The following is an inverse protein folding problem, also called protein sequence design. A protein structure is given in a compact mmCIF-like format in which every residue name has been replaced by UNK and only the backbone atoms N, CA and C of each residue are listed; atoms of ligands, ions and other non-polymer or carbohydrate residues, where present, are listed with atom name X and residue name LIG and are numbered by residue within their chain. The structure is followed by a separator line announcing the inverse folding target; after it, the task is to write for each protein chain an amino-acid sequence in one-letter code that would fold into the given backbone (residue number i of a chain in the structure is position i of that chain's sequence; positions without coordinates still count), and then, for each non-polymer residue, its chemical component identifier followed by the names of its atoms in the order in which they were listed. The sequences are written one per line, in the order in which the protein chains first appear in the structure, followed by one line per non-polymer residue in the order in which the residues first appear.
data_IF_588661176266
#
_entry.id   IF_588661176266
#
_cell.length_a   1.000
_cell.length_b   1.000
_cell.length_c   1.000
_cell.angle_alpha   90.00
_cell.angle_beta   90.00
_cell.angle_gamma   90.00
#
_symmetry.space_group_name_H-M   'P 1'
#
loop_
_entity.id
_entity.type
_entity.pdbx_description
1 polymer ?
#
# COMPACT_ATOMS: atom_id res chain seq x y z
N UNK A 1 -11.78 3.07 -3.89
CA UNK A 1 -11.95 3.65 -2.40
C UNK A 1 -13.29 4.34 -2.47
N UNK A 2 -14.33 4.39 -1.72
CA UNK A 2 -15.21 5.30 -1.24
C UNK A 2 -14.81 5.68 0.02
N UNK A 3 -15.03 7.61 -0.15
CA UNK A 3 -14.80 8.37 1.08
C UNK A 3 -16.22 9.11 1.11
N UNK A 4 -16.70 9.48 2.59
CA UNK A 4 -17.75 9.92 2.99
C UNK A 4 -17.06 11.09 3.62
N UNK A 5 -17.79 12.18 3.38
CA UNK A 5 -17.86 13.84 4.19
C UNK A 5 -18.17 13.54 5.48
N UNK A 6 -17.20 13.54 6.28
CA UNK A 6 -17.37 13.83 7.90
C UNK A 6 -18.43 14.78 8.10
N UNK A 7 -18.62 16.10 7.32
CA UNK A 7 -19.80 17.13 8.05
C UNK A 7 -20.58 16.95 7.12
N UNK A 8 -20.96 16.69 5.79
CA UNK A 8 -22.33 16.37 5.82
C UNK A 8 -22.99 14.93 4.95
N UNK A 9 -22.03 14.20 5.06
CA UNK A 9 -22.43 12.77 4.58
C UNK A 9 -22.29 12.89 3.26
N UNK A 10 -22.06 13.05 2.08
CA UNK A 10 -21.52 13.69 0.78
C UNK A 10 -20.91 11.62 0.43
N UNK A 11 -21.06 11.21 -0.34
CA UNK A 11 -20.22 10.19 -0.63
C UNK A 11 -19.68 10.77 -2.00
N UNK A 12 -18.51 9.91 -2.04
CA UNK A 12 -17.16 10.31 -3.36
C UNK A 12 -16.90 9.08 -3.42
N UNK A 13 -16.30 8.63 -4.67
CA UNK A 13 -15.67 7.41 -5.07
C UNK A 13 -14.63 7.70 -6.18
N UNK A 14 -13.40 7.90 -5.44
CA UNK A 14 -11.78 7.68 -5.59
C UNK A 14 -11.47 6.00 -6.30
N UNK A 15 -11.13 6.34 -7.74
CA UNK A 15 -10.40 5.32 -8.02
C UNK A 15 -8.99 5.25 -7.66
N UNK A 16 -8.85 4.26 -6.61
CA UNK A 16 -7.44 3.97 -6.79
C UNK A 16 -6.35 4.20 -7.35
N UNK A 17 -6.18 3.89 -8.66
CA UNK A 17 -5.31 4.23 -9.43
C UNK A 17 -4.75 5.59 -9.87
N UNK A 18 -5.96 6.72 -9.37
CA UNK A 18 -5.95 7.99 -9.53
C UNK A 18 -5.44 8.60 -8.13
N UNK A 19 -5.46 8.06 -7.18
CA UNK A 19 -4.78 8.79 -5.88
C UNK A 19 -3.47 8.60 -5.93
N UNK A 20 -2.99 9.10 -6.33
CA UNK A 20 -1.33 8.71 -5.40
C UNK A 20 -1.15 8.79 -4.31
N UNK A 21 0.11 8.15 -3.86
CA UNK A 21 0.97 7.74 -2.47
C UNK A 21 0.71 8.63 -1.38
N UNK A 22 0.49 9.40 -1.33
CA UNK A 22 0.32 10.58 -0.65
C UNK A 22 -1.36 10.85 -0.18
N UNK A 23 -0.83 11.40 1.61
CA UNK A 23 -2.16 11.97 1.91
C UNK A 23 -2.90 13.45 1.05
N UNK A 24 -3.97 13.29 0.41
CA UNK A 24 -4.39 14.06 -0.73
C UNK A 24 -5.33 14.98 0.39
N UNK A 25 -5.20 16.17 0.11
CA UNK A 25 -5.98 17.13 0.64
C UNK A 25 -7.41 17.45 -0.05
N UNK A 26 -8.77 16.86 0.16
CA UNK A 26 -9.64 17.47 -0.99
C UNK A 26 -10.67 18.28 -0.08
N UNK A 27 -11.45 19.43 -1.05
CA UNK A 27 -12.37 20.16 -0.81
C UNK A 27 -13.87 19.29 -0.87
N UNK A 28 -14.56 19.24 -0.23
CA UNK A 28 -16.29 18.66 -0.15
C UNK A 28 -16.79 19.92 -1.41
N UNK A 29 -17.34 19.14 -2.11
CA UNK A 29 -18.07 20.68 -3.42
C UNK A 29 -19.66 21.15 -2.60
N UNK A 30 -20.03 20.14 -1.44
CA UNK A 30 -21.23 20.50 -0.65
C UNK A 30 -20.99 21.59 -0.12
N UNK A 31 -20.15 21.08 1.21
CA UNK A 31 -19.89 21.81 2.08
C UNK A 31 -18.63 22.60 2.32
N UNK A 32 -17.83 22.80 1.65
CA UNK A 32 -16.69 22.83 1.22
C UNK A 32 -15.28 22.75 2.56
N UNK A 33 -16.03 22.07 3.02
CA UNK A 33 -14.94 20.85 4.18
C UNK A 33 -13.81 20.76 3.96
N UNK A 34 -12.56 20.82 4.28
CA UNK A 34 -11.59 20.46 4.00
C UNK A 34 -11.42 19.14 4.43
N UNK A 35 -10.87 17.89 3.57
CA UNK A 35 -11.08 17.18 4.24
C UNK A 35 -9.33 15.82 3.67
N UNK A 36 -8.78 15.25 4.70
CA UNK A 36 -7.40 14.60 4.57
C UNK A 36 -8.07 13.34 4.25
N UNK A 37 -7.41 12.68 3.16
CA UNK A 37 -7.89 11.28 2.22
C UNK A 37 -6.19 10.42 2.35
N UNK A 38 -6.71 9.80 3.24
CA UNK A 38 -5.41 8.67 2.98
C UNK A 38 -5.51 7.41 2.24
N UNK A 39 -5.09 7.27 0.99
CA UNK A 39 -4.75 6.42 0.28
C UNK A 39 -4.71 4.72 1.28
N UNK A 40 -5.33 3.85 1.41
CA UNK A 40 -4.58 2.45 1.42
C UNK A 40 -3.10 3.05 1.03
N UNK A 41 -1.73 2.37 2.26
CA UNK A 41 -0.40 2.59 1.47
C UNK A 41 -0.32 1.32 0.42
N UNK A 42 0.35 1.27 -0.74
CA UNK A 42 0.33 0.85 -1.59
C UNK A 42 1.42 -0.15 -0.78
N UNK A 43 1.04 -0.56 -0.33
CA UNK A 43 1.95 -1.61 0.76
C UNK A 43 2.07 -2.46 -0.53
N UNK A 44 3.70 -2.56 -1.14
CA UNK A 44 4.31 -2.63 -1.62
C UNK A 44 3.68 -3.98 -2.26
N UNK A 45 3.97 -3.95 -3.92
CA UNK A 45 4.21 -5.29 -4.31
C UNK A 45 5.60 -5.90 -3.47
N UNK A 46 5.08 -6.97 -2.05
CA UNK A 46 5.68 -8.02 -2.21
C UNK A 46 5.68 -8.77 -3.20
N UNK A 47 5.72 -8.27 -4.37
CA UNK A 47 5.79 -9.38 -5.72
C UNK A 47 7.79 -9.40 -5.84
N UNK A 48 8.20 -10.44 -4.50
CA UNK A 48 9.43 -10.85 -4.15
C UNK A 48 9.07 -12.18 -3.36
N UNK A 49 8.27 -12.84 -3.53
CA UNK A 49 8.34 -14.23 -3.39
C UNK A 49 9.13 -14.85 -3.63
N UNK A 50 10.58 -15.06 -4.20
CA UNK A 50 11.28 -16.12 -4.00
C UNK A 50 12.89 -15.62 -3.64
N UNK A 51 13.13 -15.96 -2.61
CA UNK A 51 14.60 -16.30 -2.25
C UNK A 51 14.73 -16.99 -3.07
N UNK A 52 15.98 -16.50 -4.18
CA UNK A 52 16.90 -17.67 -4.57
C UNK A 52 17.71 -18.33 -3.52
N UNK A 53 17.60 -19.11 -2.95
CA UNK A 53 18.65 -20.17 -1.49
C UNK A 53 19.13 -21.16 -3.11
N UNK A 54 20.36 -20.48 -3.61
CA UNK A 54 21.19 -21.13 -4.18
C UNK A 54 22.03 -21.63 -3.71
N UNK A 55 22.27 -22.29 -2.58
CA UNK A 55 23.01 -23.38 -2.38
C UNK A 55 23.15 -24.92 -1.85
N UNK A 56 22.45 -25.23 -2.40
CA UNK A 56 23.16 -26.79 -2.39
C UNK A 56 23.83 -27.51 -1.95
N UNK A 57 23.69 -28.01 -0.96
CA UNK A 57 24.77 -28.96 -0.89
C UNK A 57 26.21 -29.55 -1.12
N UNK A 58 27.07 -29.45 0.08
CA UNK A 58 28.07 -30.32 -0.15
C UNK A 58 28.11 -31.06 1.31
N UNK A 59 28.07 -31.85 0.97
CA UNK A 59 27.99 -32.92 2.13
C UNK A 59 29.68 -33.26 2.06
N UNK A 60 30.36 -33.01 2.83
CA UNK A 60 31.37 -34.17 3.72
C UNK A 60 31.92 -33.77 4.51
N UNK A 61 32.50 -34.47 5.77
CA UNK A 61 33.21 -34.29 7.26
C UNK A 61 34.54 -34.23 6.92
N UNK A 62 35.12 -33.56 7.52
CA UNK A 62 36.88 -33.27 7.39
C UNK A 62 37.40 -34.19 8.80
N UNK A 63 37.54 -35.81 8.50
CA UNK A 63 37.73 -36.17 9.69
C UNK A 63 39.71 -36.24 9.95
N UNK A 64 40.14 -36.39 11.14
CA UNK A 64 41.35 -36.07 11.49
C UNK A 64 42.95 -36.33 11.27
N UNK A 65 43.48 -35.64 11.62
CA UNK A 65 45.19 -36.23 11.29
C UNK A 65 46.02 -35.24 12.76
#
# INVERSE_FOLDING_TARGET
MLVFCEECGKRYSFPPEKVDPGSKKFRCRDCNFLMTIIPPDPERDDDCPLSPDPAVKNDAPADGG
#
